data_IF_250230162436
#
_entry.id   IF_250230162436
#
_cell.length_a   1.000
_cell.length_b   1.000
_cell.length_c   1.000
_cell.angle_alpha   90.00
_cell.angle_beta   90.00
_cell.angle_gamma   90.00
#
_symmetry.space_group_name_H-M   'P 1'
#
loop_
_entity.id
_entity.type
_entity.pdbx_description
1 polymer ?
#
# COMPACT_ATOMS: atom_id res chain seq x y z
N UNK A 1 20.05 -0.06 11.43
CA UNK A 1 21.10 -1.14 11.35
C UNK A 1 21.26 -1.27 9.48
N UNK A 2 22.41 -1.35 8.97
CA UNK A 2 23.84 -1.06 9.24
C UNK A 2 23.98 -0.64 8.10
N UNK A 3 23.95 0.85 7.78
CA UNK A 3 24.55 1.48 6.85
C UNK A 3 26.01 2.16 6.66
N UNK A 4 27.01 2.00 7.68
CA UNK A 4 28.30 2.51 7.99
C UNK A 4 29.44 1.92 7.71
N UNK A 5 29.09 0.10 8.15
CA UNK A 5 29.88 -1.03 8.20
C UNK A 5 31.10 -0.93 6.49
N UNK A 6 29.92 -0.52 5.65
CA UNK A 6 30.55 -0.54 4.00
C UNK A 6 31.69 0.35 4.01
N UNK A 7 31.48 1.72 4.18
CA UNK A 7 32.20 2.67 4.10
C UNK A 7 33.75 2.38 4.80
N UNK A 8 33.83 1.79 6.07
CA UNK A 8 34.68 1.85 7.04
C UNK A 8 35.58 0.81 6.63
N UNK A 9 35.02 -0.27 6.09
CA UNK A 9 35.99 -1.66 5.49
C UNK A 9 36.61 -1.19 4.33
N UNK A 10 36.14 -0.41 3.40
CA UNK A 10 36.34 0.36 2.23
C UNK A 10 37.49 0.97 2.87
N UNK A 11 37.72 1.90 3.78
CA UNK A 11 38.76 2.82 4.03
C UNK A 11 40.19 1.90 4.73
N UNK A 12 39.74 1.06 5.86
CA UNK A 12 40.81 0.22 6.16
C UNK A 12 41.01 -0.78 5.34
N UNK A 13 40.86 -1.40 4.09
CA UNK A 13 41.44 -1.83 3.00
C UNK A 13 42.37 -0.95 1.95
N UNK A 14 41.92 0.40 2.02
CA UNK A 14 42.92 1.45 1.13
C UNK A 14 44.09 1.64 1.88
N UNK A 15 44.28 1.84 3.21
CA UNK A 15 45.06 2.20 3.67
C UNK A 15 46.76 1.26 3.55
N UNK A 16 46.41 -0.16 3.11
CA UNK A 16 47.59 -0.66 2.50
C UNK A 16 48.26 -0.76 1.10
N UNK A 17 48.08 0.61 0.77
CA UNK A 17 48.02 0.17 -0.82
C UNK A 17 49.53 -0.29 -1.49
N UNK A 18 50.18 -1.15 -1.20
CA UNK A 18 51.30 -2.29 -1.59
C UNK A 18 50.68 -3.70 -1.82
N UNK A 19 49.61 -4.18 -1.52
CA UNK A 19 49.15 -5.30 -2.32
C UNK A 19 48.00 -4.98 -3.73
N UNK A 20 49.15 -6.51 -4.02
CA UNK A 20 48.56 -6.83 -5.83
C UNK A 20 46.91 -7.19 -5.72
N UNK A 21 46.48 -7.60 -4.50
CA UNK A 21 45.25 -7.79 -4.25
C UNK A 21 44.10 -6.80 -4.24
N UNK A 22 44.33 -5.62 -3.56
CA UNK A 22 43.69 -4.73 -3.00
C UNK A 22 42.85 -4.16 -4.20
N UNK A 23 42.66 -4.59 -5.92
CA UNK A 23 42.12 -3.93 -7.13
C UNK A 23 41.01 -5.01 -7.04
N UNK A 24 41.58 -6.21 -6.57
CA UNK A 24 40.60 -7.55 -6.91
C UNK A 24 39.67 -7.43 -5.75
N UNK A 25 39.94 -7.18 -4.73
CA UNK A 25 39.18 -7.07 -3.23
C UNK A 25 37.72 -5.61 -3.47
N UNK A 26 38.39 -4.79 -4.15
CA UNK A 26 38.01 -3.18 -3.94
C UNK A 26 36.57 -3.80 -4.83
N UNK A 27 36.79 -4.07 -5.83
CA UNK A 27 36.15 -4.84 -7.18
C UNK A 27 35.02 -6.09 -6.53
N UNK A 28 35.63 -6.73 -5.83
CA UNK A 28 34.47 -7.37 -5.37
C UNK A 28 33.62 -6.89 -4.54
N UNK A 29 34.11 -5.94 -3.71
CA UNK A 29 33.34 -4.75 -2.54
C UNK A 29 32.11 -4.22 -3.75
N UNK A 30 32.87 -3.66 -4.67
CA UNK A 30 31.81 -2.77 -5.76
C UNK A 30 30.79 -3.40 -6.21
N UNK A 31 31.32 -4.35 -6.70
CA UNK A 31 30.37 -5.55 -7.48
C UNK A 31 28.95 -6.36 -6.27
N UNK A 32 29.61 -6.05 -4.79
CA UNK A 32 28.69 -6.84 -3.92
C UNK A 32 27.47 -5.43 -3.49
N UNK A 33 28.48 -4.06 -3.54
CA UNK A 33 27.37 -3.01 -4.01
C UNK A 33 26.11 -2.81 -4.48
N UNK A 34 26.80 -2.69 -5.95
CA UNK A 34 25.44 -3.33 -6.99
C UNK A 34 24.83 -3.68 -6.79
N UNK A 35 25.16 -5.07 -6.57
CA UNK A 35 23.77 -6.16 -6.39
C UNK A 35 22.91 -5.52 -5.30
N UNK A 36 23.44 -5.47 -4.07
CA UNK A 36 22.94 -5.07 -2.78
C UNK A 36 21.61 -3.79 -3.18
N UNK A 37 22.59 -2.86 -4.31
CA UNK A 37 21.85 -1.43 -4.79
C UNK A 37 20.86 -1.77 -6.02
N UNK A 38 20.71 -2.93 -6.13
CA UNK A 38 20.21 -3.13 -7.89
C UNK A 38 18.82 -4.27 -6.93
N UNK A 39 19.12 -4.95 -5.76
CA UNK A 39 18.00 -5.39 -5.17
C UNK A 39 17.24 -4.63 -4.16
N UNK A 40 18.11 -3.78 -3.55
CA UNK A 40 16.76 -2.54 -2.92
C UNK A 40 15.88 -2.36 -3.96
N UNK A 41 16.19 -1.63 -5.06
CA UNK A 41 15.79 -0.88 -6.34
C UNK A 41 14.62 -1.84 -6.44
N UNK A 42 14.80 -3.08 -6.88
CA UNK A 42 13.82 -4.34 -7.32
C UNK A 42 12.73 -4.32 -6.59
N UNK A 43 13.33 -4.67 -5.03
CA UNK A 43 12.44 -4.47 -3.55
C UNK A 43 11.48 -3.69 -3.68
N UNK A 44 11.76 -2.33 -4.12
CA UNK A 44 10.74 -1.12 -3.68
C UNK A 44 10.14 -1.20 -5.14
N UNK A 45 10.44 -1.93 -5.93
CA UNK A 45 10.04 -1.43 -6.99
C UNK A 45 8.82 -2.40 -7.36
N UNK A 46 8.93 -3.70 -6.93
CA UNK A 46 7.71 -4.33 -6.54
C UNK A 46 6.77 -4.40 -5.90
N UNK A 47 7.36 -3.76 -4.11
CA UNK A 47 6.43 -3.23 -2.90
C UNK A 47 5.86 -2.22 -3.10
N UNK A 48 5.78 -1.33 -4.40
CA UNK A 48 5.51 -0.26 -4.57
C UNK A 48 3.74 0.07 -3.82
N UNK A 49 2.99 0.52 -3.34
CA UNK A 49 1.42 1.15 -3.86
C UNK A 49 1.03 1.38 -4.97
N UNK A 50 0.03 0.14 -5.65
CA UNK A 50 0.18 0.54 -7.10
C UNK A 50 -1.51 0.98 -6.78
N UNK A 51 -2.55 0.65 -6.09
CA UNK A 51 -4.00 0.60 -5.71
C UNK A 51 -3.74 1.05 -4.19
N UNK A 52 -5.21 1.73 -4.00
CA UNK A 52 -6.03 1.68 -2.77
C UNK A 52 -7.27 1.59 -3.12
N UNK A 53 -7.59 0.11 -2.96
CA UNK A 53 -9.15 -0.44 -3.00
C UNK A 53 -10.01 -0.61 -1.97
N UNK A 54 -11.15 0.45 -2.27
CA UNK A 54 -12.12 -0.13 -1.38
C UNK A 54 -13.07 -1.33 -1.59
N UNK A 55 -12.89 -2.55 -0.97
CA UNK A 55 -14.17 -3.69 -0.76
C UNK A 55 -14.72 -2.80 0.41
N UNK A 56 -15.68 -4.31 0.73
CA UNK A 56 -17.13 -4.02 1.67
C UNK A 56 -17.09 -2.85 3.19
N UNK A 57 -16.19 -2.80 3.56
CA UNK A 57 -15.52 -2.53 4.85
C UNK A 57 -14.64 -1.20 5.21
N UNK A 58 -13.33 -1.68 4.21
CA UNK A 58 -12.53 -0.91 4.29
C UNK A 58 -11.65 -0.70 3.26
N UNK A 59 -10.66 0.63 2.84
CA UNK A 59 -9.54 0.38 1.71
C UNK A 59 -8.72 -0.65 2.37
N UNK A 60 -7.77 -0.91 1.17
CA UNK A 60 -6.78 -1.94 1.35
C UNK A 60 -5.89 -1.61 0.49
N UNK A 61 -4.42 -1.18 0.71
CA UNK A 61 -3.26 -1.09 -0.26
C UNK A 61 -2.72 -2.24 -0.58
N UNK A 62 -2.70 -1.97 -2.20
CA UNK A 62 -2.25 -3.15 -2.94
C UNK A 62 -1.09 -2.83 -3.66
N UNK A 63 -0.13 -3.88 -3.72
CA UNK A 63 1.16 -3.86 -4.14
C UNK A 63 1.39 -4.14 -5.24
N UNK A 64 2.36 -4.09 -6.12
CA UNK A 64 2.74 -3.67 -7.32
C UNK A 64 2.65 -5.50 -8.07
N UNK A 65 3.30 -5.97 -7.13
CA UNK A 65 3.42 -7.56 -7.14
C UNK A 65 2.46 -8.15 -6.76
N UNK A 66 1.34 -7.90 -6.34
CA UNK A 66 0.23 -8.51 -5.24
C UNK A 66 -1.32 -8.13 -6.03
N UNK A 67 -1.07 -7.42 -7.18
CA UNK A 67 -2.13 -7.79 -8.42
C UNK A 67 -2.46 -8.84 -9.14
N UNK A 68 -3.25 -9.45 -8.95
CA UNK A 68 -3.92 -10.61 -9.95
C UNK A 68 -4.57 -9.69 -10.78
N UNK A 69 -4.54 -10.68 -12.24
CA UNK A 69 -4.83 -10.58 -13.43
C UNK A 69 -5.17 -11.86 -14.10
N UNK A 70 -6.34 -12.40 -14.16
CA UNK A 70 -6.97 -13.09 -14.65
C UNK A 70 -7.38 -12.93 -16.12
N UNK A 71 -6.08 -13.71 -16.75
CA UNK A 71 -6.50 -13.47 -18.69
C UNK A 71 -8.32 -13.94 -18.97
N UNK A 72 -8.88 -14.85 -18.73
CA UNK A 72 -10.46 -15.57 -18.38
C UNK A 72 -11.51 -14.51 -18.37
N UNK A 73 -11.11 -13.36 -17.36
CA UNK A 73 -12.16 -12.27 -16.90
C UNK A 73 -11.63 -11.08 -17.83
N UNK A 74 -12.55 -10.25 -17.89
CA UNK A 74 -12.72 -9.34 -18.44
C UNK A 74 -12.54 -8.18 -17.46
N UNK A 75 -11.09 -7.30 -17.63
CA UNK A 75 -10.66 -5.99 -17.00
C UNK A 75 -10.70 -5.00 -17.68
N UNK A 76 -11.38 -3.88 -16.57
CA UNK A 76 -11.49 -2.57 -17.34
C UNK A 76 -9.93 -1.89 -17.55
N UNK A 77 -10.44 -1.63 -19.03
CA UNK A 77 -8.46 -0.85 -19.51
C UNK A 77 -7.77 0.07 -18.50
N UNK A 78 -8.86 0.69 -17.94
CA UNK A 78 -7.81 1.44 -16.35
C UNK A 78 -7.43 0.79 -15.88
N UNK A 79 -7.38 -0.65 -15.67
CA UNK A 79 -6.80 -1.34 -14.33
C UNK A 79 -6.03 -2.84 -14.92
N UNK A 80 -5.31 -2.77 -16.47
CA UNK A 80 -5.21 -3.53 -17.38
C UNK A 80 -3.71 -4.10 -16.63
N UNK A 81 -2.96 -2.63 -16.23
CA UNK A 81 -1.93 -2.43 -15.95
C UNK A 81 -1.49 -1.36 -14.66
N UNK A 82 -0.66 -2.22 -14.29
CA UNK A 82 -0.23 -1.00 -12.69
C UNK A 82 0.23 0.29 -13.29
N UNK A 83 -0.25 1.86 -12.49
CA UNK A 83 0.36 2.60 -12.12
C UNK A 83 1.57 2.34 -12.21
N UNK A 84 2.58 3.36 -12.56
CA UNK A 84 4.44 3.55 -11.76
C UNK A 84 4.35 4.54 -11.49
N UNK A 85 3.51 5.97 -11.88
CA UNK A 85 4.08 7.26 -10.84
C UNK A 85 3.19 7.32 -9.50
N UNK A 86 2.09 7.54 -9.46
CA UNK A 86 0.74 6.98 -7.95
C UNK A 86 0.07 6.11 -8.26
N UNK A 87 -0.60 5.71 -6.96
CA UNK A 87 -1.52 4.70 -7.07
C UNK A 87 -2.93 5.05 -7.41
N UNK A 88 -3.72 4.34 -7.60
CA UNK A 88 -5.01 5.13 -8.12
C UNK A 88 -5.92 4.63 -6.60
N UNK A 89 -7.02 4.92 -6.95
CA UNK A 89 -8.47 4.62 -6.30
C UNK A 89 -9.11 3.56 -6.88
N UNK A 90 -9.22 2.61 -6.53
CA UNK A 90 -10.67 1.73 -6.85
C UNK A 90 -11.44 1.34 -6.10
N UNK A 91 -12.61 0.55 -6.33
CA UNK A 91 -13.42 -0.08 -5.35
C UNK A 91 -13.59 -1.38 -6.29
N UNK A 92 -13.88 -2.30 -5.07
CA UNK A 92 -14.33 -4.04 -5.57
C UNK A 92 -15.93 -3.92 -5.59
N UNK A 93 -16.51 -4.43 -6.51
CA UNK A 93 -17.75 -4.47 -6.68
C UNK A 93 -18.63 -5.49 -6.61
N UNK A 94 -19.93 -4.78 -5.63
CA UNK A 94 -20.20 -5.50 -5.20
C UNK A 94 -20.93 -7.44 -5.75
N UNK A 95 -20.73 -8.26 -4.67
CA UNK A 95 -20.85 -9.55 -4.95
C UNK A 95 -22.44 -9.60 -5.89
N UNK A 96 -22.64 -10.44 -6.72
CA UNK A 96 -24.00 -10.77 -7.34
C UNK A 96 -24.67 -11.50 -6.77
N UNK A 97 -24.40 -12.49 -5.83
CA UNK A 97 -25.04 -13.27 -5.40
C UNK A 97 -24.50 -13.62 -3.91
N UNK A 98 -24.83 -14.68 -3.04
CA UNK A 98 -24.55 -15.02 -1.67
C UNK A 98 -23.34 -16.49 -2.33
N UNK A 99 -23.56 -16.73 -3.29
CA UNK A 99 -22.07 -18.15 -3.99
C UNK A 99 -21.38 -17.07 -3.93
N UNK A 100 -20.89 -15.99 -4.77
CA UNK A 100 -20.08 -15.27 -5.00
C UNK A 100 -19.06 -15.10 -3.95
N UNK A 101 -20.19 -14.49 -2.93
CA UNK A 101 -19.83 -13.85 -1.65
C UNK A 101 -18.95 -15.02 -0.92
N UNK A 102 -19.57 -16.27 -0.94
CA UNK A 102 -18.84 -17.67 -0.33
C UNK A 102 -17.55 -17.93 -0.93
N UNK A 103 -17.63 -17.85 -2.14
CA UNK A 103 -16.43 -18.18 -3.25
C UNK A 103 -15.44 -17.36 -3.19
N UNK A 104 -15.44 -16.04 -3.12
CA UNK A 104 -14.59 -15.11 -2.83
C UNK A 104 -13.80 -15.00 -1.11
N UNK A 105 -14.64 -15.43 -0.30
CA UNK A 105 -14.24 -15.43 0.93
C UNK A 105 -13.20 -17.31 1.15
N UNK A 106 -14.09 -17.71 0.20
CA UNK A 106 -13.50 -19.04 0.67
C UNK A 106 -11.44 -18.94 -0.18
N UNK A 107 -12.04 -18.40 -1.49
CA UNK A 107 -10.42 -18.02 -2.44
C UNK A 107 -9.71 -17.55 -1.48
N UNK A 108 -10.21 -16.07 -0.82
CA UNK A 108 -8.96 -15.54 0.04
C UNK A 108 -8.85 -16.30 1.23
N UNK A 109 -9.50 -17.20 2.00
CA UNK A 109 -9.03 -17.92 3.12
C UNK A 109 -7.75 -19.08 2.41
N UNK A 110 -8.41 -19.61 1.02
CA UNK A 110 -7.56 -21.05 1.03
C UNK A 110 -6.10 -20.25 0.38
N UNK A 111 -5.92 -18.99 -0.32
CA UNK A 111 -5.00 -17.98 -0.65
C UNK A 111 -4.02 -17.10 -0.26
N UNK A 112 -4.80 -16.20 0.52
CA UNK A 112 -4.49 -15.21 0.94
C UNK A 112 -5.00 -14.11 -0.18
N UNK A 113 -4.97 -13.97 -1.21
CA UNK A 113 -5.68 -13.11 -2.03
C UNK A 113 -7.17 -12.65 -2.10
N UNK A 114 -6.65 -11.42 -1.38
CA UNK A 114 -7.77 -10.61 -1.33
C UNK A 114 -8.94 -10.29 -2.52
N UNK A 115 -9.65 -9.74 -2.41
CA UNK A 115 -10.59 -9.11 -3.68
C UNK A 115 -10.35 -7.74 -3.82
N UNK A 116 -9.57 -7.08 -3.24
CA UNK A 116 -9.03 -6.01 -3.45
C UNK A 116 -7.97 -5.93 -4.55
N UNK A 117 -6.77 -7.33 -4.48
CA UNK A 117 -6.15 -7.73 -5.21
C UNK A 117 -6.26 -8.12 -6.39
N UNK A 118 -7.62 -8.55 -7.03
CA UNK A 118 -7.95 -9.22 -8.37
C UNK A 118 -8.61 -8.20 -9.02
N UNK A 119 -7.90 -7.73 -9.90
CA UNK A 119 -8.39 -6.21 -10.93
C UNK A 119 -9.38 -6.30 -11.90
N UNK A 120 -9.90 -7.40 -11.88
CA UNK A 120 -11.06 -8.15 -12.52
C UNK A 120 -12.43 -7.66 -11.79
N UNK A 121 -12.29 -7.31 -10.38
CA UNK A 121 -13.45 -6.94 -9.82
C UNK A 121 -13.36 -5.27 -9.32
N UNK A 122 -12.41 -4.59 -10.20
CA UNK A 122 -12.31 -3.31 -10.23
C UNK A 122 -13.56 -2.52 -10.47
N UNK A 123 -13.87 -1.63 -10.13
CA UNK A 123 -14.66 -0.23 -10.71
C UNK A 123 -14.04 1.23 -10.23
N UNK A 124 -15.14 2.03 -10.63
CA UNK A 124 -14.41 3.91 -10.61
C UNK A 124 -14.60 3.45 -8.88
N UNK A 125 -14.10 4.34 -8.04
CA UNK A 125 -14.20 4.43 -6.83
C UNK A 125 -15.26 5.32 -6.86
N UNK A 126 -15.93 6.01 -7.68
CA UNK A 126 -17.06 7.33 -7.80
C UNK A 126 -18.47 6.15 -7.49
N UNK A 127 -18.23 4.67 -7.90
CA UNK A 127 -19.38 3.61 -7.65
C UNK A 127 -19.83 3.26 -6.41
N UNK A 128 -18.43 3.58 -5.54
CA UNK A 128 -18.81 2.69 -4.14
C UNK A 128 -19.26 3.49 -2.93
N UNK A 129 -19.53 5.24 -3.55
CA UNK A 129 -19.55 5.71 -2.10
C UNK A 129 -21.49 5.82 -1.31
N UNK A 130 -22.04 4.98 -1.84
CA UNK A 130 -23.38 4.77 -1.35
C UNK A 130 -22.78 3.41 -0.30
N UNK A 131 -21.95 2.02 -0.73
CA UNK A 131 -21.45 0.97 0.54
C UNK A 131 -20.77 2.22 1.31
N UNK A 132 -19.32 2.58 0.87
CA UNK A 132 -18.67 3.94 1.48
C UNK A 132 -19.32 4.70 2.68
N UNK A 133 -20.24 5.57 2.59
CA UNK A 133 -21.48 6.27 3.16
C UNK A 133 -22.42 5.33 4.37
N UNK A 134 -22.26 4.13 4.06
CA UNK A 134 -23.32 3.19 5.08
C UNK A 134 -22.09 2.81 5.81
N UNK A 135 -20.69 2.62 5.48
CA UNK A 135 -19.60 1.94 6.31
C UNK A 135 -18.60 2.80 7.29
N UNK A 136 -18.84 4.32 6.72
CA UNK A 136 -17.94 4.99 7.29
C UNK A 136 -17.79 5.16 9.11
N UNK A 137 -17.30 5.65 9.69
CA UNK A 137 -17.06 5.65 10.79
C UNK A 137 -17.52 7.53 11.34
N UNK A 138 -17.05 7.67 12.95
CA UNK A 138 -17.26 8.63 13.34
C UNK A 138 -16.04 9.07 13.86
N UNK A 139 -15.58 10.57 13.61
CA UNK A 139 -14.29 11.10 13.90
C UNK A 139 -13.71 10.98 15.34
N UNK A 140 -14.56 10.76 16.21
CA UNK A 140 -14.51 10.34 17.25
C UNK A 140 -14.12 9.11 17.96
N UNK A 141 -14.26 8.32 17.38
CA UNK A 141 -13.79 6.80 17.41
C UNK A 141 -12.01 6.57 17.45
N UNK A 142 -11.81 7.34 16.38
CA UNK A 142 -10.28 7.48 15.93
C UNK A 142 -9.21 7.74 17.62
N UNK A 143 -10.15 8.61 18.72
CA UNK A 143 -9.34 8.99 20.06
C UNK A 143 -9.45 7.46 21.08
N UNK A 144 -9.82 6.65 20.55
CA UNK A 144 -10.10 5.63 21.49
C UNK A 144 -8.40 4.38 20.93
N UNK A 145 -8.31 4.91 19.87
CA UNK A 145 -6.87 3.75 19.63
C UNK A 145 -5.51 5.16 19.39
N UNK A 146 -5.39 6.25 19.74
CA UNK A 146 -4.69 7.36 19.08
C UNK A 146 -5.24 8.52 20.15
N UNK A 147 -3.89 8.97 20.62
CA UNK A 147 -3.73 10.39 21.51
C UNK A 147 -4.92 11.53 20.70
N UNK A 148 -5.60 11.98 21.69
CA UNK A 148 -6.38 13.53 21.07
C UNK A 148 -5.44 14.15 20.70
N UNK A 149 -4.37 14.43 20.92
CA UNK A 149 -3.75 15.63 20.91
C UNK A 149 -3.36 15.67 18.99
N UNK A 150 -2.79 14.03 18.84
CA UNK A 150 -2.62 13.89 17.54
C UNK A 150 -3.57 13.96 15.97
N UNK A 151 -4.94 13.20 17.18
CA UNK A 151 -6.17 13.39 16.07
C UNK A 151 -6.26 14.84 16.30
N UNK A 152 -6.43 15.67 17.32
CA UNK A 152 -7.43 17.01 16.78
C UNK A 152 -5.84 17.83 16.05
N UNK A 153 -4.58 17.73 16.19
CA UNK A 153 -4.11 18.14 15.77
C UNK A 153 -3.67 17.77 13.77
N UNK A 154 -4.10 16.31 13.84
CA UNK A 154 -4.52 16.27 11.81
C UNK A 154 -5.59 16.52 11.27
N UNK A 155 -6.68 16.45 12.27
CA UNK A 155 -8.33 16.89 11.60
C UNK A 155 -8.11 18.35 11.26
N UNK A 156 -7.40 19.54 12.08
CA UNK A 156 -7.14 20.72 11.83
C UNK A 156 -6.79 20.83 10.65
N UNK A 157 -5.86 20.00 9.89
CA UNK A 157 -5.33 20.38 8.47
C UNK A 157 -6.43 20.02 7.48
N UNK A 158 -7.42 19.42 8.08
CA UNK A 158 -8.15 19.21 7.09
C UNK A 158 -9.91 18.96 7.69
N UNK A 159 -10.15 20.50 7.67
CA UNK A 159 -11.27 20.84 8.38
C UNK A 159 -12.70 20.63 7.66
N UNK A 160 -12.58 20.09 6.59
CA UNK A 160 -14.23 19.74 5.16
C UNK A 160 -14.04 18.19 5.94
N UNK A 161 -13.16 17.27 6.60
CA UNK A 161 -12.99 16.20 6.91
C UNK A 161 -14.82 16.07 7.89
N UNK A 162 -15.29 14.77 7.85
CA UNK A 162 -16.76 14.39 8.48
C UNK A 162 -16.76 12.96 9.22
N UNK A 163 -15.48 11.99 8.31
CA UNK A 163 -15.98 10.54 8.62
C UNK A 163 -14.46 10.57 8.04
N UNK A 164 -14.08 9.25 8.85
CA UNK A 164 -13.28 8.34 8.00
C UNK A 164 -13.67 6.80 7.45
N UNK A 165 -12.73 5.92 6.63
CA UNK A 165 -12.90 4.54 6.83
C UNK A 165 -11.38 3.89 7.23
N UNK A 166 -11.46 2.86 7.68
CA UNK A 166 -10.11 1.98 8.08
C UNK A 166 -9.63 1.58 6.61
N UNK A 167 -8.14 1.69 6.82
CA UNK A 167 -7.18 1.38 5.50
C UNK A 167 -6.42 0.43 5.96
N UNK A 168 -6.48 -1.01 5.54
CA UNK A 168 -5.37 -2.09 6.00
C UNK A 168 -4.29 -1.90 4.92
N UNK A 169 -3.04 -1.43 5.42
CA UNK A 169 -2.03 -1.33 4.75
C UNK A 169 -0.63 -2.66 4.95
N UNK A 170 0.16 -2.68 4.52
CA UNK A 170 0.96 -3.61 4.69
C UNK A 170 1.97 -3.77 6.19
N UNK A 171 2.35 -2.71 6.48
CA UNK A 171 3.17 -2.40 7.60
C UNK A 171 1.98 -2.20 8.90
N UNK A 172 1.19 -1.20 8.75
CA UNK A 172 0.13 -0.66 10.26
C UNK A 172 -0.89 -0.06 9.21
N UNK A 173 -1.66 -0.22 9.66
CA UNK A 173 -3.37 0.13 9.62
C UNK A 173 -3.30 1.19 9.77
N UNK A 174 -3.87 2.20 8.80
CA UNK A 174 -4.22 3.83 8.66
C UNK A 174 -5.71 4.15 8.46
N UNK A 175 -6.14 5.47 8.47
CA UNK A 175 -7.37 6.01 8.26
C UNK A 175 -7.36 6.79 7.24
N UNK A 176 -8.45 6.21 6.43
CA UNK A 176 -9.01 7.51 4.98
C UNK A 176 -9.89 8.29 5.53
N UNK A 177 -9.69 9.61 5.77
CA UNK A 177 -10.27 10.92 6.12
C UNK A 177 -11.74 11.26 4.81
N UNK A 178 -12.90 11.09 4.85
CA UNK A 178 -13.81 11.49 3.70
C UNK A 178 -14.08 12.84 3.98
N UNK A 179 -14.80 13.61 2.84
CA UNK A 179 -15.92 14.44 3.31
C UNK A 179 -17.20 13.64 2.35
N UNK A 180 -18.00 13.05 3.31
CA UNK A 180 -18.73 12.49 2.96
C UNK A 180 -20.39 13.25 2.18
N UNK A 181 -20.11 14.27 2.71
CA UNK A 181 -21.24 14.83 1.68
C UNK A 181 -20.83 15.35 0.48
N UNK A 182 -19.99 15.58 0.26
CA UNK A 182 -19.15 15.74 -1.28
C UNK A 182 -18.62 14.77 -1.88
N UNK A 183 -18.56 13.35 -1.49
CA UNK A 183 -17.86 12.55 -2.23
C UNK A 183 -17.13 12.49 -2.58
N UNK A 184 -16.21 13.06 -1.30
CA UNK A 184 -14.12 13.33 -1.89
C UNK A 184 -13.57 12.39 -0.74
N UNK A 185 -12.89 11.39 -1.00
CA UNK A 185 -12.03 11.32 -0.18
C UNK A 185 -10.98 11.92 0.35
N UNK A 186 -10.40 12.59 0.97
CA UNK A 186 -9.53 13.67 1.47
C UNK A 186 -8.57 13.32 1.91
N UNK A 187 -7.69 12.12 2.49
CA UNK A 187 -6.60 12.12 2.68
C UNK A 187 -6.70 10.70 3.33
N UNK A 188 -5.30 10.04 3.16
CA UNK A 188 -4.78 8.77 4.23
C UNK A 188 -3.69 9.36 5.11
N UNK A 189 -3.87 9.25 6.01
CA UNK A 189 -3.25 9.81 7.71
C UNK A 189 -2.72 8.46 8.49
N UNK A 190 -2.18 9.03 9.12
CA UNK A 190 -1.26 8.08 9.94
C UNK A 190 -2.30 8.08 11.35
N UNK A 191 -3.58 7.32 11.63
CA UNK A 191 -4.11 7.29 12.46
C UNK A 191 -4.76 5.65 12.18
N UNK A 192 -4.71 5.31 13.76
CA UNK A 192 -4.81 4.01 14.16
C UNK A 192 -6.87 3.76 14.12
N UNK A 193 -7.41 3.17 12.69
CA UNK A 193 -8.35 2.80 12.65
C UNK A 193 -9.13 1.90 13.86
N UNK A 194 -8.85 0.54 14.67
CA UNK A 194 -8.97 -0.32 15.48
C UNK A 194 -8.05 -0.67 16.24
#
# INVERSE_FOLDING_TARGET
MDMVLGPLLTLVVASDAKKKTLKFDMAVIIACQIAAYLYGMHSIAVSRPVYVAFDVLRFEVVQADSVVRDESKAILPQFERNPWFKFHWAAVRPFQDAKEQNNRTFYELQTGISPTMQAHLYQSIEQAWPAMNARKHHLDELKKYNSPEVVQQILHQYPQTDSYLPLKAPVQDMAVLLDSRQRKIIKIVDLRPF
#
